data_IF_501708386332
#
_entry.id   IF_501708386332
#
_cell.length_a   1.000
_cell.length_b   1.000
_cell.length_c   1.000
_cell.angle_alpha   90.00
_cell.angle_beta   90.00
_cell.angle_gamma   90.00
#
_symmetry.space_group_name_H-M   'P 1'
#
loop_
_entity.id
_entity.type
_entity.pdbx_description
1 polymer ?
#
# COMPACT_ATOMS: atom_id res chain seq x y z
N UNK A 1 2.02 15.64 -14.39
CA UNK A 1 1.65 14.46 -14.87
C UNK A 1 1.86 13.42 -13.60
N UNK A 2 1.72 13.08 -12.82
CA UNK A 2 2.27 11.92 -11.45
C UNK A 2 1.80 10.58 -12.28
N UNK A 3 2.73 9.60 -11.99
CA UNK A 3 2.41 8.41 -11.68
C UNK A 3 2.19 7.70 -10.94
N UNK A 4 0.87 6.79 -11.17
CA UNK A 4 -0.72 6.22 -9.86
C UNK A 4 -0.10 5.29 -10.03
N UNK A 5 0.03 4.24 -9.41
CA UNK A 5 -0.23 2.55 -9.42
C UNK A 5 -1.70 2.47 -8.94
N UNK A 6 -2.60 1.19 -9.51
CA UNK A 6 -4.08 1.26 -9.13
C UNK A 6 -3.75 -0.19 -8.99
N UNK A 7 -4.34 -0.58 -7.71
CA UNK A 7 -4.85 -1.66 -6.35
C UNK A 7 -5.86 -2.29 -7.34
N UNK A 8 -6.69 -1.78 -8.59
CA UNK A 8 -7.56 -2.54 -9.25
C UNK A 8 -7.84 -3.47 -10.48
N UNK A 9 -6.12 -2.84 -10.61
CA UNK A 9 -5.39 -3.58 -11.76
C UNK A 9 -4.63 -4.78 -11.57
N UNK A 10 -4.08 -5.25 -10.02
CA UNK A 10 -3.98 -6.15 -9.40
C UNK A 10 -4.32 -7.53 -10.00
N UNK A 11 -3.42 -8.35 -10.84
CA UNK A 11 -3.90 -9.80 -11.61
C UNK A 11 -3.63 -10.46 -10.02
N UNK A 12 -4.23 -11.99 -10.47
CA UNK A 12 -4.08 -13.38 -9.60
C UNK A 12 -2.75 -13.13 -9.21
N UNK A 13 -1.75 -13.43 -10.28
CA UNK A 13 -0.17 -13.52 -10.84
C UNK A 13 0.62 -12.43 -10.19
N UNK A 14 -0.14 -10.93 -9.74
CA UNK A 14 1.00 -9.94 -9.64
C UNK A 14 1.45 -10.26 -7.76
N UNK A 15 1.76 -11.00 -7.12
CA UNK A 15 2.05 -11.03 -5.97
C UNK A 15 2.49 -12.55 -5.67
N UNK A 16 2.71 -12.20 -4.45
CA UNK A 16 3.06 -13.17 -3.66
C UNK A 16 4.03 -13.40 -2.54
N UNK A 17 4.48 -14.50 -1.53
CA UNK A 17 4.56 -14.43 -0.31
C UNK A 17 5.83 -15.22 -0.13
N UNK A 18 7.28 -15.26 -0.11
CA UNK A 18 8.30 -16.14 0.37
C UNK A 18 9.02 -15.85 1.62
N UNK A 19 9.99 -16.51 1.88
CA UNK A 19 10.47 -16.91 3.42
C UNK A 19 11.61 -15.30 3.69
N UNK A 20 11.03 -14.64 2.74
CA UNK A 20 12.13 -12.94 2.91
C UNK A 20 11.40 -11.60 2.50
N UNK A 21 10.27 -12.33 1.51
CA UNK A 21 9.63 -10.45 1.17
C UNK A 21 7.89 -10.70 0.92
N UNK A 22 6.96 -10.31 1.27
CA UNK A 22 5.94 -10.14 0.88
C UNK A 22 5.89 -9.13 -0.93
N UNK A 23 6.11 -9.84 -1.92
CA UNK A 23 6.22 -8.90 -2.96
C UNK A 23 5.03 -8.79 -4.01
N UNK A 24 4.87 -7.16 -4.61
CA UNK A 24 3.80 -7.50 -5.31
C UNK A 24 4.43 -6.26 -7.20
N UNK A 25 3.68 -7.12 -7.93
CA UNK A 25 3.90 -6.55 -9.31
C UNK A 25 2.94 -5.32 -10.02
N UNK A 26 3.31 -3.85 -9.79
CA UNK A 26 2.57 -3.29 -9.88
C UNK A 26 2.37 -2.22 -11.35
N UNK A 27 1.40 -2.21 -11.86
CA UNK A 27 0.83 -1.56 -12.93
C UNK A 27 1.00 0.05 -13.14
N UNK A 28 1.53 0.68 -13.37
CA UNK A 28 1.63 2.09 -13.38
C UNK A 28 -0.11 2.08 -14.23
N UNK A 29 -0.82 3.34 -13.85
CA UNK A 29 -2.34 3.71 -14.47
C UNK A 29 -1.85 4.34 -15.98
N UNK A 30 -0.83 4.96 -16.10
CA UNK A 30 -0.79 5.47 -17.35
C UNK A 30 -0.23 4.77 -18.31
N UNK A 31 0.44 3.52 -17.45
CA UNK A 31 0.75 2.19 -18.43
C UNK A 31 0.37 0.75 -18.89
N UNK A 32 -0.87 1.13 -18.47
CA UNK A 32 -1.46 -0.15 -18.05
C UNK A 32 -1.42 -0.94 -19.33
N UNK A 33 -0.96 -0.56 -20.61
CA UNK A 33 -0.47 -1.32 -22.05
C UNK A 33 0.92 -1.86 -21.64
N UNK A 34 2.02 -1.05 -20.69
CA UNK A 34 2.96 -1.52 -20.62
C UNK A 34 3.27 -3.01 -20.16
N UNK A 35 3.93 -3.40 -21.06
CA UNK A 35 4.74 -4.97 -20.26
C UNK A 35 5.96 -4.71 -19.31
N UNK A 36 6.10 -3.37 -19.42
CA UNK A 36 7.32 -2.78 -17.78
C UNK A 36 5.95 -2.93 -16.43
N UNK A 37 6.47 -3.63 -15.52
CA UNK A 37 5.92 -3.31 -14.23
C UNK A 37 6.81 -3.40 -13.24
N UNK A 38 6.64 -2.75 -12.17
CA UNK A 38 7.56 -2.16 -11.09
C UNK A 38 7.05 -3.19 -9.86
N UNK A 39 8.22 -4.26 -9.47
CA UNK A 39 8.34 -5.27 -8.49
C UNK A 39 8.55 -3.96 -7.10
N UNK A 40 7.52 -4.02 -6.51
CA UNK A 40 7.89 -3.85 -5.05
C UNK A 40 7.99 -4.90 -4.12
N UNK A 41 8.92 -5.08 -3.29
CA UNK A 41 9.63 -5.95 -2.60
C UNK A 41 9.71 -5.27 -1.05
N UNK A 42 9.06 -5.97 -0.20
CA UNK A 42 8.84 -5.83 1.37
C UNK A 42 9.21 -6.90 2.28
N UNK A 43 10.50 -7.15 2.77
CA UNK A 43 10.79 -7.63 4.07
C UNK A 43 9.91 -8.01 5.18
N UNK A 44 9.66 -9.52 4.82
CA UNK A 44 9.06 -9.38 5.92
C UNK A 44 9.59 -9.76 7.35
N UNK A 45 11.21 -9.77 7.07
CA UNK A 45 11.94 -9.08 8.54
C UNK A 45 11.69 -8.60 9.84
N UNK A 46 11.72 -8.96 10.78
CA UNK A 46 11.42 -7.96 11.77
C UNK A 46 12.13 -6.95 12.18
N UNK A 47 11.84 -5.87 11.35
CA UNK A 47 12.61 -4.46 11.37
C UNK A 47 11.86 -3.57 12.25
N UNK A 48 13.03 -2.78 13.42
CA UNK A 48 12.11 -1.79 13.94
C UNK A 48 12.97 -0.41 14.07
N UNK A 49 12.25 0.62 14.02
CA UNK A 49 13.01 1.88 14.45
C UNK A 49 12.55 2.47 15.41
N UNK A 50 13.34 3.10 16.07
CA UNK A 50 13.07 3.88 17.95
C UNK A 50 12.18 3.09 18.06
N UNK A 51 12.34 1.99 18.76
CA UNK A 51 11.63 0.83 19.74
C UNK A 51 10.24 0.38 18.81
N UNK A 52 9.70 0.99 17.52
CA UNK A 52 8.35 0.51 16.82
C UNK A 52 8.59 -1.03 16.24
N UNK A 53 7.96 -1.79 16.57
CA UNK A 53 8.38 -3.16 15.50
C UNK A 53 7.42 -2.80 14.48
N UNK A 54 8.21 -3.44 13.02
CA UNK A 54 7.10 -3.35 12.02
C UNK A 54 5.66 -4.26 12.09
N UNK A 55 4.77 -4.06 11.40
CA UNK A 55 3.35 -5.09 11.27
C UNK A 55 4.04 -5.58 9.73
N UNK A 56 4.68 -5.33 8.79
CA UNK A 56 4.83 -6.26 7.43
C UNK A 56 4.96 -7.75 8.13
N UNK A 57 5.49 -8.42 8.88
CA UNK A 57 5.41 -9.46 9.62
C UNK A 57 3.81 -10.12 9.49
N UNK A 58 3.11 -9.48 10.11
CA UNK A 58 1.31 -9.67 10.47
C UNK A 58 0.34 -9.34 9.19
N UNK A 59 1.22 -8.23 8.39
CA UNK A 59 0.24 -8.19 7.55
C UNK A 59 0.78 -9.31 6.26
N UNK A 60 1.85 -9.63 6.38
CA UNK A 60 2.35 -10.93 5.24
C UNK A 60 1.52 -12.18 6.03
N UNK A 61 1.26 -12.63 6.89
CA UNK A 61 0.79 -13.78 7.46
C UNK A 61 -1.17 -13.11 6.93
N UNK A 62 -1.62 -12.08 7.16
CA UNK A 62 -3.10 -11.89 6.97
C UNK A 62 -3.30 -11.81 5.11
N UNK A 63 -2.13 -11.74 4.28
CA UNK A 63 -1.94 -11.64 2.77
C UNK A 63 -1.90 -12.93 2.87
N UNK A 64 -1.16 -14.13 3.34
CA UNK A 64 -1.23 -15.68 3.02
C UNK A 64 -2.46 -16.01 3.25
N UNK A 65 -3.32 -15.94 4.02
CA UNK A 65 -4.68 -16.02 4.73
C UNK A 65 -5.55 -15.67 3.84
N UNK A 66 -5.65 -14.83 3.48
CA UNK A 66 -6.56 -14.60 2.51
C UNK A 66 -6.43 -15.09 1.09
N UNK A 67 -4.59 -15.29 0.55
CA UNK A 67 -4.66 -16.21 -0.68
C UNK A 67 -4.97 -17.31 -0.58
N UNK A 68 -4.88 -18.09 0.66
CA UNK A 68 -4.88 -19.68 0.99
C UNK A 68 -6.41 -19.68 0.48
N UNK A 69 -7.43 -19.06 1.57
CA UNK A 69 -8.57 -18.61 1.36
C UNK A 69 -9.23 -18.65 -0.02
N UNK A 70 -9.14 -17.84 -0.50
CA UNK A 70 -9.18 -17.67 -2.16
C UNK A 70 -8.69 -19.25 -2.82
N UNK A 71 -7.65 -19.51 -2.71
CA UNK A 71 -7.67 -20.60 -3.51
C UNK A 71 -8.52 -21.88 -2.86
N UNK A 72 -9.55 -22.16 -1.78
CA UNK A 72 -10.50 -22.44 -1.45
C UNK A 72 -11.66 -22.48 -1.77
N UNK A 73 -11.70 -20.82 -2.57
CA UNK A 73 -13.66 -20.78 -3.07
C UNK A 73 -13.77 -21.47 -4.61
N UNK A 74 -15.17 -22.21 -4.55
CA UNK A 74 -15.45 -22.69 -5.75
C UNK A 74 -15.40 -21.50 -6.43
N UNK A 75 -15.08 -21.68 -7.92
CA UNK A 75 -15.10 -21.08 -8.68
C UNK A 75 -14.08 -19.66 -8.97
N UNK A 76 -12.95 -20.21 -8.41
CA UNK A 76 -11.60 -19.26 -8.46
C UNK A 76 -10.92 -19.39 -9.89
N UNK A 77 -11.04 -20.17 -10.65
CA UNK A 77 -10.52 -20.23 -11.93
C UNK A 77 -10.66 -19.13 -12.95
N UNK A 78 -11.68 -18.48 -12.94
CA UNK A 78 -12.68 -17.67 -13.32
C UNK A 78 -12.24 -16.26 -13.15
N UNK A 79 -11.91 -16.22 -11.92
CA UNK A 79 -11.10 -14.72 -11.25
C UNK A 79 -10.08 -14.68 -11.74
N UNK A 80 -9.44 -13.59 -12.25
CA UNK A 80 -8.92 -12.93 -12.68
C UNK A 80 -7.98 -11.91 -12.18
N UNK A 81 -8.72 -11.15 -11.40
CA UNK A 81 -7.81 -10.07 -9.97
C UNK A 81 -8.01 -10.42 -9.04
N UNK A 82 -7.19 -9.70 -8.41
CA UNK A 82 -6.45 -10.29 -6.75
C UNK A 82 -7.32 -9.98 -5.63
N UNK A 83 -8.40 -8.92 -6.29
CA UNK A 83 -9.28 -8.98 -5.14
C UNK A 83 -10.82 -9.33 -5.42
N UNK A 84 -10.81 -9.89 -6.55
CA UNK A 84 -11.72 -10.25 -7.28
C UNK A 84 -12.24 -12.11 -6.72
N UNK A 85 -14.07 -11.71 -6.16
CA UNK A 85 -14.60 -13.50 -5.38
C UNK A 85 -15.09 -14.03 -6.62
N UNK A 86 -15.38 -15.71 -6.79
CA UNK A 86 -16.19 -15.75 -7.65
C UNK A 86 -17.61 -15.28 -7.33
N UNK A 87 -18.06 -14.98 -8.78
CA UNK A 87 -19.32 -14.23 -9.01
C UNK A 87 -19.20 -12.98 -9.50
N UNK A 88 -18.38 -12.38 -8.67
CA UNK A 88 -18.01 -10.83 -8.54
C UNK A 88 -17.47 -10.30 -9.96
N UNK A 89 -17.79 -9.20 -10.73
CA UNK A 89 -17.57 -8.71 -11.47
C UNK A 89 -16.02 -7.81 -11.32
N UNK A 90 -15.46 -7.52 -11.88
CA UNK A 90 -13.54 -7.22 -12.09
C UNK A 90 -13.37 -6.12 -10.94
N UNK A 91 -12.44 -5.98 -10.22
CA UNK A 91 -12.59 -4.75 -9.11
C UNK A 91 -12.60 -3.68 -10.05
N UNK A 92 -13.30 -2.00 -9.07
CA UNK A 92 -13.41 -1.35 -10.22
C UNK A 92 -12.72 -0.25 -8.54
N UNK A 93 -12.61 1.35 -9.04
CA UNK A 93 -12.61 1.68 -7.51
C UNK A 93 -13.54 2.33 -6.91
N UNK A 94 -14.69 2.26 -7.23
CA UNK A 94 -15.84 2.12 -6.27
C UNK A 94 -15.99 1.07 -5.13
N UNK A 95 -15.77 0.16 -5.64
CA UNK A 95 -15.64 -1.46 -4.86
C UNK A 95 -14.58 -0.89 -3.72
N UNK A 96 -13.01 -1.11 -4.10
CA UNK A 96 -12.04 -0.94 -3.59
C UNK A 96 -12.40 0.40 -2.33
N UNK A 97 -12.85 1.56 -2.92
CA UNK A 97 -13.32 2.64 -1.66
C UNK A 97 -14.25 2.01 -0.94
N UNK A 98 -15.35 0.90 -1.33
CA UNK A 98 -16.71 0.82 -0.27
C UNK A 98 -15.96 -0.49 1.03
N UNK A 99 -14.96 -0.75 0.39
CA UNK A 99 -14.18 -1.92 0.99
C UNK A 99 -13.44 -0.82 2.48
N UNK A 100 -12.43 -0.07 1.29
CA UNK A 100 -11.98 1.16 2.58
C UNK A 100 -13.09 1.33 3.69
N UNK A 101 -14.16 1.76 3.28
CA UNK A 101 -14.90 3.21 4.39
C UNK A 101 -15.48 2.03 5.29
N UNK A 102 -15.85 1.14 4.79
CA UNK A 102 -16.18 -0.41 5.61
C UNK A 102 -15.24 -0.83 6.80
N UNK A 103 -14.21 -0.86 6.57
CA UNK A 103 -13.01 -0.91 6.98
C UNK A 103 -12.69 0.11 8.29
N UNK A 104 -13.02 1.09 7.54
CA UNK A 104 -12.73 2.70 8.67
C UNK A 104 -13.91 2.72 9.75
N UNK A 105 -15.26 2.02 8.98
CA UNK A 105 -16.28 1.99 10.40
C UNK A 105 -16.43 1.66 11.44
N UNK A 106 -15.78 -0.01 10.87
CA UNK A 106 -15.48 -0.80 12.11
C UNK A 106 -14.91 -0.49 13.31
N UNK A 107 -13.22 0.43 12.82
CA UNK A 107 -12.69 0.95 13.43
C UNK A 107 -12.91 2.29 13.69
N UNK A 108 -14.18 2.62 14.03
CA UNK A 108 -14.70 4.05 14.46
C UNK A 108 -14.01 5.14 13.63
N UNK A 109 -13.78 4.77 12.56
CA UNK A 109 -12.25 6.26 11.94
C UNK A 109 -13.60 7.05 10.97
N UNK A 110 -13.59 8.36 11.19
CA UNK A 110 -14.59 8.75 10.79
C UNK A 110 -13.81 9.86 9.77
N UNK A 111 -14.29 10.47 8.79
CA UNK A 111 -13.41 11.42 8.13
C UNK A 111 -14.22 12.96 8.64
N UNK A 112 -13.62 13.97 9.13
CA UNK A 112 -14.23 15.25 9.44
C UNK A 112 -15.49 15.65 8.11
N UNK A 113 -16.48 16.57 8.82
CA UNK A 113 -17.21 17.28 8.20
C UNK A 113 -16.67 17.66 7.15
N UNK A 114 -17.31 17.51 5.81
CA UNK A 114 -17.05 17.92 4.32
C UNK A 114 -15.77 17.44 3.69
N UNK A 115 -14.90 16.19 4.55
CA UNK A 115 -13.93 15.19 3.93
C UNK A 115 -14.28 13.70 3.67
N UNK A 116 -13.61 13.07 2.52
CA UNK A 116 -13.95 11.67 2.54
C UNK A 116 -12.17 11.01 2.65
N UNK A 117 -12.31 9.98 3.31
CA UNK A 117 -11.02 9.63 3.28
C UNK A 117 -10.81 8.12 2.33
N UNK A 118 -9.98 8.37 1.02
CA UNK A 118 -9.92 7.61 0.04
C UNK A 118 -8.48 7.21 -0.39
N UNK A 119 -8.29 5.95 -0.69
CA UNK A 119 -6.96 5.42 -1.34
C UNK A 119 -5.93 6.27 -1.23
N UNK A 120 -6.00 7.55 -1.82
CA UNK A 120 -5.31 8.55 -2.12
C UNK A 120 -5.09 9.20 -1.18
N UNK A 121 -5.99 9.34 0.22
CA UNK A 121 -5.60 10.02 1.17
C UNK A 121 -4.58 8.75 2.42
N UNK A 122 -4.77 7.39 2.20
CA UNK A 122 -3.98 6.60 2.65
C UNK A 122 -2.45 6.63 1.92
N UNK A 123 -2.86 7.18 -0.01
CA UNK A 123 -1.31 7.12 -0.10
C UNK A 123 -0.64 8.49 0.42
N UNK A 124 -1.33 9.61 0.56
CA UNK A 124 -0.87 10.53 1.21
C UNK A 124 -0.08 10.19 2.68
N UNK A 125 -0.96 9.69 3.45
CA UNK A 125 -0.68 9.51 4.66
C UNK A 125 0.67 8.76 5.00
N UNK A 126 0.82 7.75 3.74
CA UNK A 126 1.68 6.50 3.96
C UNK A 126 3.30 7.93 3.54
N UNK A 127 3.10 8.91 2.41
CA UNK A 127 4.40 9.42 2.34
C UNK A 127 4.71 10.62 3.51
N UNK A 128 3.75 11.07 4.11
CA UNK A 128 3.95 11.86 5.06
C UNK A 128 4.49 10.91 6.32
N UNK A 129 3.82 9.40 6.82
CA UNK A 129 4.87 8.92 7.85
C UNK A 129 6.30 8.69 7.16
N UNK A 130 6.61 8.44 5.73
CA UNK A 130 7.62 7.69 5.54
C UNK A 130 8.89 9.32 5.89
N UNK A 131 8.43 10.36 5.52
CA UNK A 131 9.28 11.73 5.81
C UNK A 131 9.34 11.82 7.51
N UNK A 132 8.29 11.31 8.12
CA UNK A 132 7.79 11.77 9.24
C UNK A 132 9.58 10.81 10.11
N UNK A 133 9.13 9.56 9.35
CA UNK A 133 10.89 8.49 9.97
C UNK A 133 12.01 8.86 9.23
N UNK A 134 12.22 10.09 8.69
CA UNK A 134 13.55 10.30 7.78
C UNK A 134 13.72 9.06 6.63
N UNK A 135 13.20 8.41 5.95
CA UNK A 135 12.94 8.14 4.74
C UNK A 135 13.33 8.90 3.59
N UNK A 136 14.37 8.85 3.03
CA UNK A 136 14.86 9.66 1.71
C UNK A 136 13.65 9.62 0.44
N UNK A 137 13.46 11.09 0.28
CA UNK A 137 12.84 11.36 -0.93
C UNK A 137 12.45 10.83 -2.23
N UNK A 138 13.82 10.10 -2.10
CA UNK A 138 14.10 9.46 -3.50
C UNK A 138 13.53 7.32 -3.50
N UNK A 139 13.47 7.07 -2.12
CA UNK A 139 13.44 5.88 -1.81
C UNK A 139 11.69 6.46 -1.64
N UNK A 140 10.86 7.28 -0.94
CA UNK A 140 9.92 7.71 -0.98
C UNK A 140 9.09 7.98 -2.24
N UNK A 141 9.67 8.79 -3.21
CA UNK A 141 8.90 8.62 -4.54
C UNK A 141 8.70 7.66 -5.39
N UNK A 142 10.32 6.72 -5.16
CA UNK A 142 10.15 5.24 -5.92
C UNK A 142 9.16 4.47 -5.50
N UNK A 143 9.06 4.36 -4.30
CA UNK A 143 7.87 3.21 -3.50
C UNK A 143 6.15 3.89 -3.80
N UNK A 144 6.67 4.78 -3.79
CA UNK A 144 5.35 6.01 -4.33
C UNK A 144 4.94 5.66 -5.88
N UNK A 145 5.73 5.52 -6.33
CA UNK A 145 6.10 5.92 -8.09
C UNK A 145 5.47 7.24 -8.33
N UNK A 146 5.95 8.32 -7.77
CA UNK A 146 5.47 9.83 -7.94
C UNK A 146 6.49 9.75 -8.93
N UNK A 147 6.40 10.91 -9.87
CA UNK A 147 7.08 11.45 -11.14
C UNK A 147 7.40 12.87 -11.13
N UNK A 148 8.29 13.51 -10.92
CA UNK A 148 8.51 14.76 -11.45
C UNK A 148 8.29 16.30 -9.90
N UNK A 149 9.39 16.73 -9.76
CA UNK A 149 9.44 18.10 -8.82
C UNK A 149 9.22 18.01 -7.79
N UNK A 150 10.01 18.54 -6.56
CA UNK A 150 9.75 18.66 -5.21
C UNK A 150 7.91 19.97 -4.70
N UNK A 151 7.71 20.36 -5.79
CA UNK A 151 6.57 21.02 -5.86
C UNK A 151 4.92 20.55 -5.88
N UNK A 152 5.14 19.48 -6.78
CA UNK A 152 3.72 18.80 -6.91
C UNK A 152 3.42 17.26 -5.47
N UNK A 153 4.87 16.95 -5.03
CA UNK A 153 4.74 16.75 -3.93
C UNK A 153 4.32 17.24 -2.30
N UNK A 154 4.85 18.37 -2.31
CA UNK A 154 5.10 19.14 -1.09
C UNK A 154 3.67 19.90 -0.77
N UNK A 155 2.56 20.03 -1.64
CA UNK A 155 1.61 20.45 -1.77
C UNK A 155 -0.20 19.88 -1.00
N UNK A 156 0.51 18.65 -1.70
CA UNK A 156 -0.80 17.65 -1.78
C UNK A 156 -0.38 16.44 -1.06
N UNK A 157 0.36 16.25 -0.18
CA UNK A 157 0.32 15.10 0.53
C UNK A 157 1.52 15.34 1.58
N UNK A 158 1.66 16.30 2.21
CA UNK A 158 2.16 16.74 3.40
C UNK A 158 1.82 17.38 4.06
N UNK A 159 1.47 17.12 5.43
CA UNK A 159 0.89 17.80 6.25
C UNK A 159 2.29 17.98 7.76
N UNK A 160 2.05 19.33 7.63
CA UNK A 160 3.54 19.96 8.19
C UNK A 160 3.47 19.53 9.44
N UNK A 161 2.32 19.30 10.23
CA UNK A 161 2.09 19.37 11.92
C UNK A 161 2.54 17.54 12.44
N UNK A 162 2.86 16.90 11.16
CA UNK A 162 3.34 15.71 11.53
C UNK A 162 4.84 15.42 12.55
N UNK A 163 4.27 14.83 13.81
CA UNK A 163 5.73 14.79 14.38
C UNK A 163 5.71 13.04 14.41
N UNK A 164 7.17 12.58 14.72
CA UNK A 164 7.50 10.90 15.13
C UNK A 164 6.57 10.64 16.06
N UNK A 165 5.73 9.21 15.27
CA UNK A 165 4.79 8.57 16.89
C UNK A 165 4.85 6.77 16.21
N UNK A 166 4.04 6.33 17.30
CA UNK A 166 4.36 4.71 16.94
C UNK A 166 3.81 4.63 15.76
N UNK A 167 2.53 5.15 15.43
CA UNK A 167 1.48 4.44 14.11
C UNK A 167 2.47 4.77 12.74
N UNK A 168 3.28 5.88 12.74
CA UNK A 168 3.81 6.40 11.83
C UNK A 168 5.07 5.34 11.07
N UNK A 169 5.74 4.57 12.04
CA UNK A 169 6.77 3.49 12.41
C UNK A 169 7.07 2.10 12.44
N UNK A 170 5.34 1.82 12.05
CA UNK A 170 5.02 0.59 12.02
C UNK A 170 4.83 -0.17 10.39
N UNK A 171 4.58 0.35 9.98
CA UNK A 171 4.07 0.20 7.98
C UNK A 171 5.25 0.55 7.52
N UNK A 172 6.09 1.68 7.60
CA UNK A 172 7.25 1.60 6.71
C UNK A 172 8.69 2.00 7.32
N UNK A 173 8.79 1.30 8.46
CA UNK A 173 9.82 1.02 9.11
C UNK A 173 11.02 0.42 8.24
N UNK A 174 10.91 -0.28 7.69
CA UNK A 174 11.99 -1.22 6.81
C UNK A 174 12.44 -0.27 5.81
N UNK A 175 12.07 1.17 5.39
CA UNK A 175 12.17 1.68 4.73
C UNK A 175 13.32 2.93 5.09
N UNK A 176 13.14 2.79 6.23
CA UNK A 176 13.91 4.04 7.25
C UNK A 176 15.65 3.28 6.97
N UNK A 177 16.49 4.82 6.96
CA UNK A 177 17.88 4.09 6.95
C UNK A 177 17.55 3.46 8.58
N UNK A 178 18.37 2.31 8.49
CA UNK A 178 18.56 1.76 9.75
C UNK A 178 19.68 2.42 10.18
N UNK A 179 19.65 2.83 11.57
CA UNK A 179 20.79 2.75 12.40
C UNK A 179 22.31 1.54 12.74
N UNK A 180 22.65 2.03 11.49
CA UNK A 180 24.19 1.44 12.19
C UNK A 180 24.47 1.19 13.53
N UNK A 181 24.32 0.17 14.37
CA UNK A 181 24.90 0.27 15.97
C UNK A 181 25.34 1.49 16.61
#
# INVERSE_FOLDING_TARGET
MGRQDSCVSLLREDHGVDHQYLWLRLTEKQKRSSRFRRIVRIPIARASVRGHASVIPALATVARAFVSACLELPGKARCTHFFQLPGEPPPVTASMSAWLEHALRELGIAAPAGLAYLGHSLRSGASSAAEAIRVSRFRGNWLGAWVGTEWEHSRASLHRSFFPGHARSILLVWLAPGRGV
#
